data_IF_834354844201
#
_entry.id   IF_834354844201
#
_cell.length_a   1.000
_cell.length_b   1.000
_cell.length_c   1.000
_cell.angle_alpha   90.00
_cell.angle_beta   90.00
_cell.angle_gamma   90.00
#
_symmetry.space_group_name_H-M   'P 1'
#
loop_
_entity.id
_entity.type
_entity.pdbx_description
1 polymer ?
#
# COMPACT_ATOMS: atom_id res chain seq x y z
N UNK A 1 16.44 7.65 15.39
CA UNK A 1 15.95 8.32 13.87
C UNK A 1 14.38 7.49 14.00
N UNK A 2 13.40 7.31 15.09
CA UNK A 2 12.84 6.05 15.17
C UNK A 2 11.14 6.39 15.17
N UNK A 3 10.68 7.83 16.00
CA UNK A 3 9.68 8.14 15.97
C UNK A 3 8.36 8.37 14.70
N UNK A 4 9.12 9.58 14.01
CA UNK A 4 8.38 9.12 13.09
C UNK A 4 8.05 8.17 11.89
N UNK A 5 8.90 7.20 11.73
CA UNK A 5 8.38 5.65 11.66
C UNK A 5 7.52 4.64 11.95
N UNK A 6 7.73 5.10 13.65
CA UNK A 6 6.81 4.40 14.26
C UNK A 6 5.52 5.02 14.44
N UNK A 7 5.11 5.97 14.28
CA UNK A 7 4.12 7.42 14.15
C UNK A 7 3.34 6.13 12.70
N UNK A 8 4.13 6.55 11.79
CA UNK A 8 3.35 5.99 10.37
C UNK A 8 3.10 4.49 10.67
N UNK A 9 3.49 3.95 11.09
CA UNK A 9 3.16 2.15 11.56
C UNK A 9 2.06 2.01 12.18
N UNK A 10 1.78 2.80 13.38
CA UNK A 10 0.57 3.19 14.13
C UNK A 10 -0.65 3.93 13.46
N UNK A 11 -0.62 4.59 12.45
CA UNK A 11 -1.57 5.19 11.07
C UNK A 11 -1.54 4.22 10.29
N UNK A 12 -0.91 3.16 10.08
CA UNK A 12 -1.85 2.56 8.96
C UNK A 12 -1.95 1.23 9.40
N UNK A 13 -1.81 0.98 10.80
CA UNK A 13 -2.65 -0.15 11.83
C UNK A 13 -3.74 0.15 11.73
N UNK A 14 -3.71 1.75 12.38
CA UNK A 14 -4.80 2.13 12.67
C UNK A 14 -6.01 2.59 11.52
N UNK A 15 -5.59 2.82 10.48
CA UNK A 15 -6.41 2.49 9.28
C UNK A 15 -7.02 1.48 8.83
N UNK A 16 -6.43 0.13 8.93
CA UNK A 16 -6.69 -1.18 8.83
C UNK A 16 -7.77 -1.91 9.82
N UNK A 17 -7.64 -1.17 11.11
CA UNK A 17 -8.06 -1.77 12.45
C UNK A 17 -9.57 -1.11 11.49
N UNK A 18 -9.88 0.51 11.71
CA UNK A 18 -10.87 1.03 11.01
C UNK A 18 -11.94 0.70 10.18
N UNK A 19 -11.28 0.58 9.22
CA UNK A 19 -11.97 0.53 7.44
C UNK A 19 -11.37 -0.56 6.78
N UNK A 20 -10.96 -1.71 7.53
CA UNK A 20 -10.53 -3.46 6.97
C UNK A 20 -9.45 -3.18 5.93
N UNK A 21 -9.47 -4.53 5.09
CA UNK A 21 -8.63 -4.36 4.44
C UNK A 21 -8.90 -3.27 2.93
N UNK A 22 -7.55 -3.32 2.73
CA UNK A 22 -8.08 -2.03 1.47
C UNK A 22 -6.56 -1.90 0.51
N UNK A 23 -6.73 -0.95 -0.06
CA UNK A 23 -5.25 -0.80 -1.18
C UNK A 23 -4.29 0.28 -0.87
N UNK A 24 -2.84 0.14 -1.17
CA UNK A 24 -1.89 0.94 -0.61
C UNK A 24 -2.13 2.25 -1.11
N UNK A 25 -3.04 2.81 -2.02
CA UNK A 25 -3.11 3.65 -2.98
C UNK A 25 -4.80 4.45 -1.71
N UNK A 26 -5.46 3.79 -1.43
CA UNK A 26 -6.42 3.91 -0.22
C UNK A 26 -5.82 4.45 1.50
N UNK A 27 -4.90 3.64 1.33
CA UNK A 27 -4.23 4.29 2.88
C UNK A 27 -3.15 5.61 2.41
N UNK A 28 -2.42 5.31 1.55
CA UNK A 28 -1.82 6.95 1.30
C UNK A 28 -2.84 8.30 1.22
N UNK A 29 -3.61 7.91 0.42
CA UNK A 29 -5.14 9.08 0.65
C UNK A 29 -5.34 9.38 1.97
N UNK A 30 -5.57 8.40 2.78
CA UNK A 30 -6.16 8.49 4.26
C UNK A 30 -4.79 8.95 5.00
N UNK A 31 -3.74 8.88 4.81
CA UNK A 31 -2.63 9.16 5.46
C UNK A 31 -2.08 10.60 4.79
N UNK A 32 -2.65 11.04 3.70
CA UNK A 32 -1.67 11.92 3.30
C UNK A 32 -0.19 12.02 2.58
N UNK A 33 0.01 10.60 2.75
CA UNK A 33 1.54 10.14 1.78
C UNK A 33 1.48 9.87 0.64
N UNK A 34 2.68 10.09 -0.16
CA UNK A 34 3.01 9.05 -1.04
C UNK A 34 2.57 7.64 -1.35
N UNK A 35 1.83 7.24 -1.87
CA UNK A 35 1.57 6.00 -2.45
C UNK A 35 2.91 5.15 -2.47
N UNK A 36 4.33 5.24 -3.05
CA UNK A 36 5.17 5.16 -2.70
C UNK A 36 5.85 4.69 -1.02
N UNK A 37 5.87 5.65 -0.50
CA UNK A 37 6.27 5.59 0.90
C UNK A 37 5.39 5.03 1.85
N UNK A 38 3.79 4.62 1.51
CA UNK A 38 3.23 3.82 2.30
C UNK A 38 3.32 2.00 1.49
N UNK A 39 3.80 1.94 0.13
CA UNK A 39 4.26 0.75 0.24
C UNK A 39 5.37 0.11 0.51
N UNK A 40 6.21 1.21 0.45
CA UNK A 40 7.59 0.36 1.33
C UNK A 40 7.38 0.43 2.58
N UNK A 41 6.66 0.95 3.36
CA UNK A 41 6.49 0.52 4.83
C UNK A 41 5.58 -0.43 5.02
N UNK A 42 4.55 -0.55 4.33
CA UNK A 42 3.51 -2.32 4.05
C UNK A 42 4.23 -3.35 3.99
N UNK A 43 5.21 -3.18 2.75
CA UNK A 43 6.22 -4.08 2.47
C UNK A 43 7.04 -4.78 3.80
N UNK A 44 7.88 -3.48 4.00
CA UNK A 44 8.14 -3.63 5.71
C UNK A 44 7.52 -4.54 6.91
N UNK A 45 6.62 -3.97 7.55
CA UNK A 45 5.16 -4.22 8.16
C UNK A 45 4.91 -5.93 7.58
N UNK A 46 4.64 -6.11 6.43
CA UNK A 46 4.38 -7.76 6.26
C UNK A 46 5.70 -8.61 6.29
N UNK A 47 7.43 -7.95 6.25
CA UNK A 47 8.32 -8.62 6.49
C UNK A 47 8.17 -8.83 8.27
N UNK A 48 7.94 -7.87 8.88
CA UNK A 48 7.84 -8.16 10.32
C UNK A 48 6.55 -9.24 11.06
N UNK A 49 6.17 -9.44 10.22
CA UNK A 49 4.61 -10.53 10.71
C UNK A 49 3.80 -8.88 11.05
N UNK A 50 3.96 -8.26 11.10
CA UNK A 50 2.57 -7.16 11.43
C UNK A 50 1.63 -6.77 10.73
N UNK A 51 1.58 -7.25 9.43
CA UNK A 51 0.46 -7.49 8.34
C UNK A 51 0.55 -8.28 7.69
N UNK A 52 -0.45 -8.77 7.31
CA UNK A 52 -0.51 -9.75 5.76
C UNK A 52 -1.13 -9.31 4.27
N UNK A 53 0.28 -9.20 3.18
CA UNK A 53 -0.29 -9.08 1.81
C UNK A 53 -1.12 -10.13 1.18
N UNK A 54 -2.22 -10.27 1.14
CA UNK A 54 -3.44 -10.87 0.68
C UNK A 54 -3.93 -11.04 -0.81
N UNK A 55 -3.41 -10.24 -1.71
CA UNK A 55 -3.47 -9.62 -2.95
C UNK A 55 -2.39 -9.14 -3.50
N UNK A 56 -2.06 -9.58 -4.95
CA UNK A 56 -0.82 -8.66 -5.41
C UNK A 56 -1.12 -9.09 -7.00
N UNK A 57 -0.93 -8.06 -7.88
CA UNK A 57 -1.99 -8.09 -9.74
C UNK A 57 -0.66 -7.52 -10.44
N UNK A 58 -0.98 -7.88 -11.29
CA UNK A 58 -0.12 -7.16 -12.44
C UNK A 58 -1.40 -5.92 -12.78
N UNK A 59 -0.60 -4.86 -12.90
CA UNK A 59 -1.11 -3.63 -13.53
C UNK A 59 -2.06 -3.91 -14.46
N UNK A 60 -3.64 -3.82 -14.66
CA UNK A 60 -4.48 -3.50 -16.14
C UNK A 60 -3.58 -3.48 -17.49
N UNK A 61 -3.46 -4.37 -18.55
CA UNK A 61 -2.91 -4.45 -19.66
C UNK A 61 -3.18 -3.21 -20.40
N UNK A 62 -1.64 -2.34 -20.37
CA UNK A 62 -1.50 -0.83 -21.11
C UNK A 62 -2.75 -1.00 -22.31
N UNK A 63 -3.75 0.00 -22.53
CA UNK A 63 -4.61 -0.43 -23.63
C UNK A 63 -4.00 -0.33 -24.81
N UNK A 64 -2.74 0.70 -25.07
CA UNK A 64 -1.77 0.54 -26.01
C UNK A 64 -1.50 -0.72 -26.74
N UNK A 65 -1.60 -1.83 -25.87
CA UNK A 65 -0.99 -3.35 -26.57
C UNK A 65 -2.16 -3.65 -27.64
N UNK A 66 -3.18 -3.10 -27.85
CA UNK A 66 -5.00 -3.59 -28.55
C UNK A 66 -4.50 -2.68 -29.99
N UNK A 67 -3.83 -2.01 -30.14
CA UNK A 67 -3.24 -0.62 -31.30
C UNK A 67 -2.32 -1.76 -31.98
N UNK A 68 -2.04 -2.80 -31.74
CA UNK A 68 -0.27 -3.20 -32.05
C UNK A 68 -0.65 -4.74 -32.92
N UNK A 69 -2.02 -4.88 -32.66
CA UNK A 69 -2.10 -5.70 -33.75
C UNK A 69 -2.97 -5.36 -34.98
N UNK A 70 -3.40 -4.71 -35.58
CA UNK A 70 -3.85 -4.47 -36.68
C UNK A 70 -2.44 -4.24 -38.40
#
# INVERSE_FOLDING_TARGET
MDGWWSEIDGDVRSCLERFGPMSPRDIARQLRLSEGAVSSVLSMLAQEGKLRIARVELPPPDDDSRQLSL
#
